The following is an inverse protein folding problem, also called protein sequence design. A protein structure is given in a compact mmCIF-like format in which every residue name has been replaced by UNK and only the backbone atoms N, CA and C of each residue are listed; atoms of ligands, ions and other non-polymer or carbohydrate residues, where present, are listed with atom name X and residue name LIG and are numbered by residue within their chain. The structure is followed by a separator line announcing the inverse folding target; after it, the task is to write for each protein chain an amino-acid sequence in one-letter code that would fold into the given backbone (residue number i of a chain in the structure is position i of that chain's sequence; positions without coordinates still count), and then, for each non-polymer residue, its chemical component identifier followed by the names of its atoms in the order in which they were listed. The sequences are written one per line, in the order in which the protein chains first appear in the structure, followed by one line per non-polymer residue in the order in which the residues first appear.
data_IF_492296718156
#
_entry.id   IF_492296718156
#
_cell.length_a   1.000
_cell.length_b   1.000
_cell.length_c   1.000
_cell.angle_alpha   90.00
_cell.angle_beta   90.00
_cell.angle_gamma   90.00
#
_symmetry.space_group_name_H-M   'P 1'
#
loop_
_entity.id
_entity.type
_entity.pdbx_description
1 polymer ?
#
# COMPACT_ATOMS: atom_id res chain seq x y z
N UNK A 1 -8.95 20.32 2.57
CA UNK A 1 -8.42 18.88 1.90
C UNK A 1 -9.08 17.81 2.73
N UNK A 2 -9.79 17.14 1.73
CA UNK A 2 -10.64 16.39 2.51
C UNK A 2 -10.10 14.52 3.01
N UNK A 3 -9.86 14.16 4.16
CA UNK A 3 -9.14 13.09 4.42
C UNK A 3 -9.86 11.53 3.22
N UNK A 4 -10.65 11.91 3.66
CA UNK A 4 -11.45 10.72 2.29
C UNK A 4 -11.10 10.88 1.27
N UNK A 5 -10.35 11.74 0.36
CA UNK A 5 -9.88 11.68 -0.95
C UNK A 5 -8.31 10.98 -0.60
N UNK A 6 -7.46 10.70 0.44
CA UNK A 6 -6.63 9.52 0.42
C UNK A 6 -7.05 8.54 0.54
N UNK A 7 -8.27 7.75 1.16
CA UNK A 7 -8.45 6.79 1.48
C UNK A 7 -8.70 5.63 -0.07
N UNK A 8 -9.30 6.93 -1.80
CA UNK A 8 -8.89 6.21 -2.71
C UNK A 8 -7.76 6.53 -3.31
N UNK A 9 -6.61 6.38 -2.85
CA UNK A 9 -5.15 5.91 -3.11
C UNK A 9 -5.29 4.06 -2.64
N UNK A 10 -5.76 3.59 -1.81
CA UNK A 10 -5.92 2.42 -1.60
C UNK A 10 -6.06 1.21 -2.84
N UNK A 11 -7.25 1.75 -3.34
CA UNK A 11 -7.72 0.61 -4.88
C UNK A 11 -6.97 1.26 -5.88
N UNK A 12 -6.54 2.29 -5.93
CA UNK A 12 -5.40 3.08 -7.30
C UNK A 12 -4.13 2.31 -7.23
N UNK A 13 -3.83 1.91 -5.53
CA UNK A 13 -2.26 1.34 -5.63
C UNK A 13 -2.81 -0.38 -6.20
N UNK A 14 -3.85 -0.74 -5.38
CA UNK A 14 -4.28 -2.03 -5.30
C UNK A 14 -4.30 -2.11 -7.59
N UNK A 15 -4.50 -1.74 -7.69
CA UNK A 15 -4.67 -1.57 -9.15
C UNK A 15 -3.90 -1.71 -10.06
N UNK A 16 -2.58 -1.19 -9.59
CA UNK A 16 -1.30 -0.69 -10.49
C UNK A 16 -0.27 -1.91 -9.71
N UNK A 17 -0.81 -2.03 -8.64
CA UNK A 17 0.09 -3.83 -8.26
C UNK A 17 -0.43 -4.92 -9.35
N UNK A 18 -1.49 -5.03 -9.66
CA UNK A 18 -2.29 -5.89 -10.39
C UNK A 18 -1.83 -5.81 -11.47
N UNK A 19 -1.74 -4.97 -11.73
CA UNK A 19 -1.24 -4.30 -13.68
C UNK A 19 0.11 -4.63 -13.39
N UNK A 20 0.97 -4.60 -13.02
CA UNK A 20 2.63 -4.79 -12.63
C UNK A 20 2.64 -6.15 -12.76
N UNK A 21 2.21 -6.56 -11.89
CA UNK A 21 2.36 -7.98 -12.41
C UNK A 21 2.14 -8.90 -13.01
N UNK A 22 0.56 -8.68 -13.21
CA UNK A 22 0.37 -9.08 -15.13
C UNK A 22 1.18 -8.74 -15.90
N UNK A 23 1.88 -7.85 -16.17
CA UNK A 23 2.74 -7.33 -17.53
C UNK A 23 4.05 -8.29 -17.30
N UNK A 24 4.79 -8.57 -15.93
CA UNK A 24 5.56 -9.15 -15.59
C UNK A 24 5.75 -10.63 -15.22
N UNK A 25 4.76 -11.28 -14.85
CA UNK A 25 4.73 -12.63 -14.45
C UNK A 25 4.57 -13.69 -15.91
N UNK A 26 5.80 -14.04 -16.16
CA UNK A 26 5.87 -14.88 -17.84
C UNK A 26 4.98 -15.97 -17.47
N UNK A 27 4.17 -16.39 -16.02
CA UNK A 27 3.22 -17.92 -15.66
C UNK A 27 1.98 -16.86 -15.16
N UNK A 28 0.91 -16.80 -15.68
CA UNK A 28 -0.31 -15.97 -14.55
C UNK A 28 -1.03 -16.81 -14.29
N UNK A 29 -0.77 -17.76 -12.76
CA UNK A 29 -1.28 -18.30 -12.21
C UNK A 29 -2.22 -17.71 -11.59
N UNK A 30 -4.14 -18.00 -11.44
CA UNK A 30 -4.70 -16.90 -10.50
C UNK A 30 -3.82 -17.00 -8.75
N UNK A 31 -3.45 -18.40 -8.32
CA UNK A 31 -3.59 -18.09 -7.22
C UNK A 31 -1.66 -17.78 -6.83
N UNK A 32 -0.80 -17.81 -7.62
CA UNK A 32 0.36 -17.15 -7.03
C UNK A 32 0.18 -15.74 -7.87
N UNK A 33 -0.36 -14.90 -8.51
CA UNK A 33 -1.06 -13.90 -9.13
C UNK A 33 -1.48 -12.79 -7.96
N UNK A 34 -2.72 -13.45 -7.03
CA UNK A 34 -3.33 -13.09 -6.17
C UNK A 34 -2.43 -13.35 -4.93
N UNK A 35 -1.61 -14.27 -4.47
CA UNK A 35 -0.60 -13.96 -3.06
C UNK A 35 -0.01 -12.92 -3.39
N UNK A 36 0.67 -13.12 -4.68
CA UNK A 36 1.99 -11.84 -4.87
C UNK A 36 1.27 -10.60 -4.93
N UNK A 37 0.12 -10.32 -5.51
CA UNK A 37 -0.41 -8.96 -5.44
C UNK A 37 -0.95 -8.41 -3.85
N UNK A 38 -1.55 -9.61 -3.28
CA UNK A 38 -1.67 -9.05 -1.58
C UNK A 38 -0.37 -8.78 -0.54
N UNK A 39 0.59 -9.56 -0.89
CA UNK A 39 2.08 -9.39 -0.11
C UNK A 39 2.55 -8.05 -0.49
N UNK A 40 2.56 -7.66 -1.89
CA UNK A 40 3.31 -5.98 -2.49
C UNK A 40 1.77 -5.24 -1.69
N UNK A 41 0.66 -5.46 -1.77
CA UNK A 41 -0.25 -4.45 -1.15
C UNK A 41 0.03 -4.47 0.29
N UNK A 42 0.02 -5.41 1.18
CA UNK A 42 0.49 -5.44 2.23
C UNK A 42 1.64 -4.61 2.43
N UNK A 43 2.75 -5.11 2.04
CA UNK A 43 3.97 -4.63 2.61
C UNK A 43 4.03 -2.68 2.45
N UNK A 44 3.15 -2.27 1.29
CA UNK A 44 3.14 -0.80 1.07
C UNK A 44 2.02 -0.42 2.14
N UNK A 45 0.63 -0.83 2.69
CA UNK A 45 0.30 -0.35 3.91
C UNK A 45 0.54 -0.40 5.15
N UNK A 46 2.38 -1.80 5.59
CA UNK A 46 2.66 -1.88 6.56
C UNK A 46 3.40 -0.33 6.49
N UNK A 47 4.06 0.37 5.77
CA UNK A 47 5.20 0.86 5.55
C UNK A 47 4.64 2.01 5.49
N UNK A 48 3.03 2.39 5.26
CA UNK A 48 2.54 3.68 5.74
C UNK A 48 2.03 3.63 6.99
N UNK A 49 1.51 2.76 7.68
CA UNK A 49 1.02 2.67 8.90
C UNK A 49 2.03 2.99 9.68
N UNK A 50 3.97 2.37 9.53
CA UNK A 50 4.74 2.69 10.49
C UNK A 50 5.49 4.53 10.34
N UNK A 51 5.24 4.94 8.79
CA UNK A 51 5.52 6.53 8.48
C UNK A 51 4.60 7.31 9.37
N UNK A 52 3.26 6.88 9.48
CA UNK A 52 2.09 7.50 10.10
C UNK A 52 2.44 7.70 11.75
N UNK A 53 3.12 6.10 12.40
CA UNK A 53 3.02 6.03 13.40
C UNK A 53 4.48 7.09 14.51
N UNK A 54 5.63 7.11 13.33
CA UNK A 54 6.51 7.70 13.50
C UNK A 54 6.67 9.07 13.64
N UNK A 55 6.09 9.53 12.72
CA UNK A 55 5.32 11.11 12.38
C UNK A 55 4.76 11.32 13.36
N UNK A 56 3.57 10.94 14.34
CA UNK A 56 2.70 11.30 15.40
C UNK A 56 3.54 10.97 16.23
N UNK A 57 4.43 10.14 16.76
CA UNK A 57 5.64 10.24 17.99
C UNK A 57 6.59 11.32 17.46
N UNK A 58 6.73 11.99 16.60
CA UNK A 58 7.60 13.30 16.40
C UNK A 58 6.89 14.72 16.52
N UNK A 59 5.63 14.47 16.11
CA UNK A 59 4.60 15.77 16.23
C UNK A 59 4.42 15.92 17.75
N UNK A 60 4.34 14.84 18.57
CA UNK A 60 4.15 14.63 20.28
C UNK A 60 5.76 15.16 20.53
N UNK A 61 6.50 14.47 20.67
CA UNK A 61 7.67 14.76 20.92
C UNK A 61 8.36 16.56 20.21
N UNK A 62 7.98 17.08 19.45
CA UNK A 62 8.75 18.37 18.92
C UNK A 62 7.29 19.88 20.03
N UNK A 63 5.97 18.99 20.14
CA UNK A 63 4.97 19.92 21.18
C UNK A 63 4.59 19.99 22.47
N UNK A 64 5.59 18.85 23.22
CA UNK A 64 5.90 18.90 24.39
C UNK A 64 6.92 19.58 24.55
#
# INVERSE_FOLDING_TARGET
TNPQSMLWLLPLVAAIAAAYKATKLPTITAGVFLKEVAILFGSIVAFVIITALVLYALAWLITV
#
